data_IF_251646493649
#
_entry.id   IF_251646493649
#
_cell.length_a   1.000
_cell.length_b   1.000
_cell.length_c   1.000
_cell.angle_alpha   90.00
_cell.angle_beta   90.00
_cell.angle_gamma   90.00
#
_symmetry.space_group_name_H-M   'P 1'
#
loop_
_entity.id
_entity.type
_entity.pdbx_description
1 polymer ?
#
# COMPACT_ATOMS: atom_id res chain seq x y z
N UNK A 1 3.96 -11.00 5.07
CA UNK A 1 2.85 -10.67 5.78
C UNK A 1 1.34 -10.45 5.61
N UNK A 2 1.14 -11.60 6.69
CA UNK A 2 -0.25 -11.78 6.65
C UNK A 2 -0.79 -10.97 7.43
N UNK A 3 -2.37 -11.22 7.83
CA UNK A 3 -3.49 -10.21 8.84
C UNK A 3 -2.96 -11.91 9.99
N UNK A 4 -3.14 -12.58 9.83
CA UNK A 4 -2.64 -13.44 11.25
C UNK A 4 -1.12 -13.66 11.77
N UNK A 5 -0.26 -12.27 11.43
CA UNK A 5 0.76 -12.05 11.62
C UNK A 5 0.64 -10.48 12.09
N UNK A 6 -0.51 -10.02 11.83
CA UNK A 6 -0.36 -8.70 12.89
C UNK A 6 -1.33 -8.53 13.67
N UNK A 7 -1.06 -8.60 14.92
CA UNK A 7 -2.20 -8.62 16.33
C UNK A 7 -1.98 -7.27 16.62
N UNK A 8 -0.83 -6.66 16.71
CA UNK A 8 -0.64 -5.15 16.96
C UNK A 8 1.01 -4.45 16.42
N UNK A 9 1.05 -3.44 16.51
CA UNK A 9 2.52 -2.70 15.78
C UNK A 9 4.03 -3.38 16.70
N UNK A 10 3.42 -3.04 18.42
CA UNK A 10 4.33 -3.87 19.48
C UNK A 10 4.93 -5.32 18.35
N UNK A 11 3.57 -6.04 18.77
CA UNK A 11 3.95 -7.35 18.46
C UNK A 11 4.68 -7.92 16.98
N UNK A 12 4.26 -6.53 16.01
CA UNK A 12 4.51 -6.88 14.47
C UNK A 12 6.19 -6.82 14.60
N UNK A 13 6.39 -5.53 15.27
CA UNK A 13 8.06 -5.03 15.11
C UNK A 13 8.74 -6.23 15.77
N UNK A 14 8.87 -6.49 16.88
CA UNK A 14 8.73 -8.10 17.55
C UNK A 14 8.93 -9.00 16.80
N UNK A 15 7.86 -9.21 15.78
CA UNK A 15 7.93 -10.46 15.14
C UNK A 15 9.09 -10.71 14.27
N UNK A 16 9.08 -9.26 13.71
CA UNK A 16 10.17 -8.91 12.41
C UNK A 16 11.82 -8.88 12.93
N UNK A 17 11.67 -8.49 14.15
CA UNK A 17 12.83 -8.29 14.56
C UNK A 17 13.88 -10.03 15.11
N UNK A 18 12.45 -10.78 15.30
CA UNK A 18 12.50 -12.26 15.83
C UNK A 18 13.25 -12.91 14.18
N UNK A 19 12.55 -12.65 13.45
CA UNK A 19 12.57 -13.50 12.10
C UNK A 19 14.44 -12.82 11.40
N UNK A 20 14.90 -11.82 11.97
CA UNK A 20 16.06 -11.33 11.24
C UNK A 20 17.07 -11.93 11.97
N UNK A 21 16.71 -12.12 13.29
CA UNK A 21 17.84 -12.81 14.25
C UNK A 21 17.94 -14.44 14.01
N UNK A 22 16.94 -14.99 13.96
CA UNK A 22 16.76 -16.18 13.35
C UNK A 22 17.50 -16.70 12.00
N UNK A 23 17.00 -15.68 10.96
CA UNK A 23 17.45 -16.08 9.99
C UNK A 23 19.24 -15.78 9.47
N UNK A 24 19.64 -14.51 10.67
CA UNK A 24 21.06 -14.21 10.68
C UNK A 24 21.13 -13.20 9.25
N UNK A 25 19.92 -12.72 8.82
CA UNK A 25 19.78 -11.79 8.13
C UNK A 25 19.10 -10.40 8.31
N UNK A 26 20.24 -9.33 8.97
CA UNK A 26 19.74 -8.13 9.31
C UNK A 26 19.12 -7.09 8.68
N UNK A 27 19.13 -7.42 7.29
CA UNK A 27 18.51 -6.70 5.72
C UNK A 27 17.30 -7.61 5.42
N UNK A 28 16.67 -8.75 5.32
CA UNK A 28 15.84 -9.53 5.30
C UNK A 28 14.61 -8.25 4.31
N UNK A 29 14.17 -8.83 3.48
CA UNK A 29 12.85 -7.80 2.90
C UNK A 29 11.70 -8.73 3.91
N UNK A 30 10.94 -7.80 4.54
CA UNK A 30 9.34 -8.18 5.02
C UNK A 30 8.67 -7.45 4.19
N UNK A 31 7.95 -7.93 3.34
CA UNK A 31 7.07 -7.72 2.41
C UNK A 31 5.51 -7.67 3.30
N UNK A 32 4.64 -6.68 2.74
CA UNK A 32 2.91 -7.09 3.14
C UNK A 32 2.19 -6.24 1.67
N UNK A 33 0.78 -6.69 2.06
CA UNK A 33 0.17 -6.21 1.16
C UNK A 33 -0.84 -5.21 1.53
N UNK A 34 -0.95 -3.97 2.13
CA UNK A 34 -1.43 -2.53 2.30
C UNK A 34 -1.96 -1.41 1.58
N UNK A 35 -2.89 -1.88 0.75
CA UNK A 35 -3.41 -1.18 -0.15
C UNK A 35 -4.40 0.01 0.24
N UNK A 36 -4.43 -0.64 1.29
CA UNK A 36 -6.35 0.15 1.83
C UNK A 36 -7.18 -0.30 0.95
N UNK A 37 -8.80 0.07 1.80
CA UNK A 37 -9.46 -0.42 1.94
C UNK A 37 -9.65 -1.89 2.19
N UNK A 38 -10.21 -2.57 1.33
CA UNK A 38 -10.08 -4.76 1.26
C UNK A 38 -9.33 -5.23 1.65
N UNK A 39 -7.83 -4.61 1.21
CA UNK A 39 -6.82 -4.95 1.38
C UNK A 39 -5.87 -4.31 2.00
N UNK A 40 -5.96 -4.69 3.73
CA UNK A 40 -5.18 -4.22 4.53
C UNK A 40 -5.03 -5.39 5.18
N UNK A 41 -3.86 -5.42 6.35
CA UNK A 41 -3.66 -6.29 6.87
C UNK A 41 -3.32 -5.53 8.47
N UNK A 42 -2.76 -4.44 8.11
CA UNK A 42 -2.51 -3.13 9.59
C UNK A 42 -4.17 -2.52 9.31
N UNK A 43 -4.93 -2.60 10.61
CA UNK A 43 -5.89 -1.93 10.30
C UNK A 43 -6.24 -1.18 11.73
N UNK A 44 -7.53 -0.60 11.92
CA UNK A 44 -7.72 0.11 12.89
C UNK A 44 -7.95 -0.99 14.03
N UNK A 45 -7.79 -0.11 15.67
CA UNK A 45 -7.48 1.20 15.82
C UNK A 45 -6.74 1.65 15.81
N UNK A 46 -5.52 0.77 15.57
CA UNK A 46 -3.77 1.40 16.04
C UNK A 46 -3.46 2.17 14.60
N UNK A 47 -4.01 1.32 13.26
CA UNK A 47 -3.65 2.19 12.31
C UNK A 47 -4.86 2.85 11.14
N UNK A 48 -4.17 3.31 10.38
CA UNK A 48 -5.55 4.32 9.92
C UNK A 48 -6.59 3.54 8.84
N UNK A 49 -7.77 3.60 8.95
CA UNK A 49 -9.00 3.27 7.72
C UNK A 49 -8.26 3.62 6.47
N UNK A 50 -7.59 3.24 5.36
CA UNK A 50 -6.92 4.04 4.16
C UNK A 50 -7.67 3.51 3.01
N UNK A 51 -8.01 4.63 2.19
CA UNK A 51 -8.97 4.46 1.02
C UNK A 51 -8.66 3.34 0.24
N UNK A 52 -9.58 2.69 -0.33
CA UNK A 52 -9.50 2.04 -1.90
C UNK A 52 -9.02 2.99 -2.75
N UNK A 53 -8.24 2.32 -3.56
CA UNK A 53 -7.83 3.22 -5.03
C UNK A 53 -8.20 3.62 -6.14
N UNK A 54 -9.28 3.57 -6.27
CA UNK A 54 -10.53 4.22 -6.97
C UNK A 54 -10.90 5.35 -6.65
N UNK A 55 -10.71 5.44 -5.17
CA UNK A 55 -11.21 6.90 -4.44
C UNK A 55 -10.19 7.85 -5.48
N UNK A 56 -8.90 7.78 -5.05
CA UNK A 56 -7.80 8.42 -6.18
C UNK A 56 -8.47 8.58 -7.89
N UNK A 57 -8.77 7.28 -8.13
CA UNK A 57 -9.18 7.38 -9.68
C UNK A 57 -10.22 8.44 -9.91
N UNK A 58 -11.28 8.32 -8.93
CA UNK A 58 -12.77 9.31 -8.84
C UNK A 58 -12.11 10.96 -8.82
N UNK A 59 -11.09 10.95 -7.65
CA UNK A 59 -10.35 12.56 -7.48
C UNK A 59 -9.12 12.89 -9.19
N UNK A 60 -8.83 11.93 -9.88
CA UNK A 60 -8.20 11.95 -10.84
C UNK A 60 -9.15 12.65 -12.40
N UNK A 61 -10.01 12.18 -12.39
CA UNK A 61 -11.35 12.43 -13.10
C UNK A 61 -11.52 13.47 -12.91
N UNK A 62 -11.63 14.47 -12.00
CA UNK A 62 -11.71 15.94 -11.34
C UNK A 62 -10.55 16.92 -11.56
N UNK A 63 -9.27 16.68 -11.15
CA UNK A 63 -8.25 17.11 -11.19
C UNK A 63 -6.79 15.94 -10.69
N UNK A 64 -6.82 15.40 -11.95
CA UNK A 64 -5.16 14.57 -12.20
C UNK A 64 -4.19 15.26 -11.06
N UNK A 65 -3.84 16.60 -11.06
CA UNK A 65 -2.79 16.95 -10.71
C UNK A 65 -3.15 16.67 -8.90
N UNK A 66 -4.02 17.17 -8.36
CA UNK A 66 -4.55 16.64 -6.77
C UNK A 66 -4.68 15.44 -6.63
N UNK A 67 -5.13 14.55 -7.57
CA UNK A 67 -5.27 12.96 -7.00
C UNK A 67 -3.88 12.31 -7.22
N UNK A 68 -3.02 12.76 -8.42
CA UNK A 68 -1.09 12.95 -7.97
C UNK A 68 -0.78 12.59 -6.25
N UNK A 69 -1.21 14.32 -5.80
CA UNK A 69 -0.29 14.33 -4.64
C UNK A 69 -1.44 13.50 -3.34
N UNK A 70 -2.34 13.53 -3.84
CA UNK A 70 -3.03 12.45 -2.58
C UNK A 70 -2.69 10.80 -2.74
N UNK A 71 -2.46 10.44 -4.03
CA UNK A 71 -2.01 9.18 -3.69
C UNK A 71 -0.42 9.57 -3.03
N UNK A 72 0.05 10.08 -3.49
CA UNK A 72 1.66 10.19 -2.83
C UNK A 72 1.60 10.14 -1.69
N UNK A 73 1.05 11.13 -1.07
CA UNK A 73 0.53 11.34 0.63
C UNK A 73 -0.06 10.11 1.31
N UNK A 74 -0.74 9.74 0.65
CA UNK A 74 -1.66 7.65 1.05
C UNK A 74 0.01 7.20 0.81
N UNK A 75 0.42 6.74 -0.06
CA UNK A 75 1.52 5.87 0.16
C UNK A 75 2.85 6.82 1.41
N UNK A 76 2.81 7.58 1.14
CA UNK A 76 4.11 8.08 2.27
C UNK A 76 3.12 8.06 3.77
N UNK A 77 1.85 8.18 4.33
CA UNK A 77 1.77 7.54 5.09
C UNK A 77 1.69 5.96 5.28
N UNK A 78 1.47 5.61 4.79
CA UNK A 78 2.05 3.74 4.80
C UNK A 78 3.26 3.73 5.20
N UNK A 79 4.40 4.20 4.41
CA UNK A 79 5.55 3.44 4.65
C UNK A 79 6.10 4.26 6.06
N UNK A 80 5.22 5.76 6.80
CA UNK A 80 5.56 6.05 8.38
C UNK A 80 5.10 4.84 8.68
N UNK A 81 3.62 4.08 8.58
CA UNK A 81 3.21 3.19 9.33
C UNK A 81 4.07 1.53 9.55
N UNK A 82 4.48 1.66 8.21
CA UNK A 82 5.47 0.18 7.70
C UNK A 82 7.07 0.29 8.62
N UNK A 83 7.76 1.21 8.30
CA UNK A 83 9.22 1.25 8.28
C UNK A 83 9.63 1.12 9.70
N UNK A 84 8.95 1.89 10.96
CA UNK A 84 9.25 1.15 12.40
C UNK A 84 8.92 0.21 12.86
N UNK A 85 7.79 -0.55 11.91
CA UNK A 85 7.32 -2.30 11.84
C UNK A 85 8.99 -3.06 11.91
N UNK A 86 9.58 -2.50 10.91
CA UNK A 86 10.61 -2.92 9.85
C UNK A 86 10.33 -3.83 8.87
N UNK A 87 9.01 -3.49 7.71
CA UNK A 87 8.17 -3.95 7.02
C UNK A 87 8.99 -3.01 5.97
N UNK A 88 9.25 -3.27 4.44
CA UNK A 88 10.32 -2.36 3.76
C UNK A 88 9.81 -2.45 2.41
N UNK A 89 9.40 -3.52 2.51
CA UNK A 89 8.53 -3.85 0.98
C UNK A 89 6.84 -3.82 1.35
N UNK A 90 6.41 -2.67 0.36
CA UNK A 90 5.43 -3.11 -0.39
C UNK A 90 4.32 -3.35 -0.92
N UNK A 91 3.49 -4.35 -1.47
CA UNK A 91 3.34 -5.31 -2.70
C UNK A 91 2.18 -3.94 -3.42
N UNK A 92 2.58 -2.74 -3.60
CA UNK A 92 1.74 -1.59 -4.11
C UNK A 92 2.62 -0.72 -4.86
N UNK A 93 1.99 -0.10 -6.13
CA UNK A 93 0.78 0.07 -6.31
C UNK A 93 0.32 -1.71 -7.36
N UNK A 94 -1.39 -1.01 -7.23
CA UNK A 94 -1.89 -1.75 -8.36
C UNK A 94 -1.94 -1.11 -9.84
N UNK A 95 -1.18 -1.80 -10.79
CA UNK A 95 -1.50 -1.05 -11.99
C UNK A 95 -2.31 -2.02 -13.00
N UNK A 96 -3.16 -2.84 -12.26
CA UNK A 96 -4.42 -3.37 -13.22
C UNK A 96 -5.34 -2.22 -13.61
N UNK A 97 -5.11 -2.21 -15.18
CA UNK A 97 -6.20 -1.33 -15.93
C UNK A 97 -7.69 -2.15 -16.21
N UNK A 98 -8.89 -2.33 -15.69
CA UNK A 98 -10.24 -2.74 -15.75
C UNK A 98 -10.65 -2.53 -16.99
N UNK A 99 -11.07 -3.87 -17.71
CA UNK A 99 -11.37 -3.65 -18.81
C UNK A 99 -12.79 -4.50 -19.05
N UNK A 100 -13.78 -4.03 -19.72
CA UNK A 100 -15.08 -4.88 -19.76
C UNK A 100 -14.96 -6.59 -20.26
N UNK A 101 -15.65 -7.57 -19.37
CA UNK A 101 -15.40 -8.26 -19.14
C UNK A 101 -14.12 -9.35 -18.32
N UNK A 102 -13.18 -8.52 -17.93
CA UNK A 102 -12.29 -8.31 -16.69
C UNK A 102 -13.11 -8.99 -15.86
N UNK A 103 -11.86 -9.68 -14.58
CA UNK A 103 -12.48 -10.40 -13.67
C UNK A 103 -12.94 -9.54 -12.21
N UNK A 104 -14.23 -9.97 -11.74
CA UNK A 104 -14.47 -8.53 -10.90
C UNK A 104 -13.55 -8.72 -9.30
N UNK A 105 -12.60 -9.41 -9.50
CA UNK A 105 -11.79 -9.30 -8.43
C UNK A 105 -10.97 -8.02 -7.84
N UNK A 106 -10.44 -7.59 -8.87
CA UNK A 106 -9.79 -6.09 -8.73
C UNK A 106 -10.69 -5.28 -8.01
N UNK A 107 -11.98 -4.59 -8.98
CA UNK A 107 -13.04 -3.77 -8.58
C UNK A 107 -12.56 -2.58 -8.39
N UNK A 108 -12.77 -2.34 -7.00
CA UNK A 108 -12.16 -0.73 -6.04
C UNK A 108 -10.88 -0.71 -5.79
N UNK A 109 -10.06 -1.73 -5.93
CA UNK A 109 -8.30 -1.86 -5.58
C UNK A 109 -7.72 -1.33 -7.33
N UNK A 110 -8.35 -1.06 -8.43
CA UNK A 110 -7.86 -0.22 -9.63
C UNK A 110 -8.26 1.34 -9.00
N UNK A 111 -7.20 1.63 -9.67
CA UNK A 111 -7.46 3.40 -9.74
C UNK A 111 -8.13 3.94 -10.53
N UNK A 112 -8.49 3.26 -11.96
CA UNK A 112 -9.67 3.80 -12.98
C UNK A 112 -8.86 2.66 -14.49
N UNK A 113 -10.09 2.85 -14.78
CA UNK A 113 -9.83 1.99 -16.35
C UNK A 113 -9.21 3.06 -17.42
N UNK A 114 -8.93 4.01 -17.22
CA UNK A 114 -7.85 4.66 -18.02
C UNK A 114 -6.18 4.37 -17.89
N UNK A 115 -5.73 3.69 -18.54
CA UNK A 115 -4.45 3.63 -18.75
C UNK A 115 -3.21 4.67 -17.65
N UNK A 116 -3.71 6.33 -18.30
CA UNK A 116 -2.81 7.38 -18.62
C UNK A 116 -3.42 7.76 -16.81
N UNK A 117 -4.50 7.54 -16.42
CA UNK A 117 -4.64 7.69 -14.64
C UNK A 117 -3.72 6.55 -13.66
N UNK A 118 -4.45 5.11 -14.45
CA UNK A 118 -3.50 4.53 -13.75
C UNK A 118 -1.48 4.72 -13.29
N UNK A 119 -0.90 4.70 -14.92
CA UNK A 119 0.04 5.05 -15.23
C UNK A 119 0.48 6.51 -14.05
N UNK A 120 -0.08 7.58 -13.72
CA UNK A 120 -0.14 8.48 -13.15
C UNK A 120 0.01 8.32 -11.91
N UNK A 121 -0.77 7.58 -11.48
CA UNK A 121 -1.50 7.42 -10.01
C UNK A 121 -0.35 6.49 -9.39
N UNK A 122 -0.11 5.67 -10.00
CA UNK A 122 0.47 4.08 -9.78
C UNK A 122 2.12 4.82 -9.61
N UNK A 123 2.31 5.61 -10.50
CA UNK A 123 4.06 6.31 -10.22
C UNK A 123 4.39 6.92 -9.23
N UNK A 124 3.00 8.08 -8.69
CA UNK A 124 2.88 8.46 -7.52
C UNK A 124 3.11 7.74 -6.03
N UNK A 125 2.49 6.67 -6.16
CA UNK A 125 2.32 5.57 -4.78
C UNK A 125 3.75 5.18 -4.69
N UNK A 126 4.54 4.64 -6.05
CA UNK A 126 5.64 4.12 -5.79
C UNK A 126 6.59 5.36 -5.26
N UNK A 127 6.46 6.23 -5.91
CA UNK A 127 7.49 7.28 -5.73
C UNK A 127 7.15 7.76 -4.07
N UNK A 128 5.89 7.75 -3.10
CA UNK A 128 5.53 7.91 -2.22
C UNK A 128 6.18 6.96 -1.38
N UNK A 129 6.23 5.77 -1.48
CA UNK A 129 6.75 4.31 -0.61
C UNK A 129 8.29 4.45 -0.42
N UNK A 130 8.99 4.59 -1.75
CA UNK A 130 10.28 4.60 -2.06
C UNK A 130 10.67 5.51 -1.16
N UNK A 131 10.17 7.44 -1.25
CA UNK A 131 10.64 8.42 -0.33
C UNK A 131 10.45 8.01 1.30
N UNK A 132 9.50 6.75 1.41
CA UNK A 132 9.43 6.79 3.14
C UNK A 132 10.33 6.05 3.32
N UNK A 133 10.90 5.08 2.22
CA UNK A 133 11.81 3.79 2.97
C UNK A 133 11.29 2.53 2.96
N UNK A 134 10.64 2.67 2.05
CA UNK A 134 9.52 0.83 1.78
C UNK A 134 9.32 0.74 0.11
#
# INVERSE_FOLDING_TARGET
MFARNCESGDQVHRLVESLREAADLSNALVLIDQEGGRVARLTPPEFRAAPAAQIFGVLAAINLKAAREAAYLNARLFAAELEPLGINVDCLPLLDVPAPGGHGIIGDRAFSADPIAVAVLGAAVAEGLIDGGV
#
